data_IF_435410273145
#
_entry.id   IF_435410273145
#
_cell.length_a   1.000
_cell.length_b   1.000
_cell.length_c   1.000
_cell.angle_alpha   90.00
_cell.angle_beta   90.00
_cell.angle_gamma   90.00
#
_symmetry.space_group_name_H-M   'P 1'
#
loop_
_entity.id
_entity.type
_entity.pdbx_description
1 polymer ?
#
# COMPACT_ATOMS: atom_id res chain seq x y z
N UNK A 1 -5.60 1.35 -1.17
CA UNK A 1 -5.61 -0.01 0.04
C UNK A 1 -5.16 -1.28 -0.71
N UNK A 2 -6.15 -1.59 -1.79
CA UNK A 2 -5.93 -3.33 -2.21
C UNK A 2 -4.21 -3.32 -2.71
N UNK A 3 -4.08 -2.31 -3.21
CA UNK A 3 -2.44 -2.41 -4.13
C UNK A 3 -1.03 -2.40 -2.99
N UNK A 4 -1.39 -1.53 -1.91
CA UNK A 4 -0.35 -1.43 -1.09
C UNK A 4 -0.27 -2.66 -0.01
N UNK A 5 -2.10 -3.63 -0.06
CA UNK A 5 -1.63 -4.80 0.83
C UNK A 5 -1.19 -5.88 -0.12
N UNK A 6 -1.03 -5.96 -1.04
CA UNK A 6 -0.70 -6.85 -2.15
C UNK A 6 0.99 -7.01 -2.08
N UNK A 7 1.05 -5.68 -2.02
CA UNK A 7 2.40 -5.56 -2.31
C UNK A 7 3.47 -5.01 -0.91
N UNK A 8 2.57 -5.34 0.22
CA UNK A 8 3.58 -5.56 1.70
C UNK A 8 3.40 -7.00 1.56
N UNK A 9 2.45 -8.21 1.47
CA UNK A 9 2.37 -9.70 1.40
C UNK A 9 3.92 -10.01 0.34
N UNK A 10 3.67 -9.07 -0.89
CA UNK A 10 5.18 -9.74 -1.75
C UNK A 10 6.09 -9.51 -1.18
N UNK A 11 6.14 -8.01 -0.47
CA UNK A 11 7.74 -7.54 0.25
C UNK A 11 8.23 -8.58 1.71
N UNK A 12 7.35 -9.10 1.98
CA UNK A 12 7.58 -10.56 2.89
C UNK A 12 7.74 -9.79 4.40
N UNK A 13 6.05 -8.47 4.28
CA UNK A 13 5.82 -7.40 5.31
C UNK A 13 4.90 -8.29 6.52
N UNK A 14 4.45 -9.49 5.90
CA UNK A 14 2.96 -10.15 6.72
C UNK A 14 3.69 -10.86 7.87
N UNK A 15 4.24 -10.35 8.78
CA UNK A 15 4.57 -10.97 9.66
C UNK A 15 3.67 -10.80 11.27
N UNK A 16 3.17 -9.40 10.98
CA UNK A 16 2.59 -8.97 12.09
C UNK A 16 1.38 -7.91 11.68
N UNK A 17 0.41 -7.70 11.94
CA UNK A 17 -0.76 -6.78 11.68
C UNK A 17 0.32 -5.11 11.76
N UNK A 18 1.04 -4.84 12.78
CA UNK A 18 1.82 -3.45 12.57
C UNK A 18 2.60 -3.31 11.45
N UNK A 19 3.59 -4.76 10.89
CA UNK A 19 4.50 -4.52 9.92
C UNK A 19 3.62 -4.49 8.33
N UNK A 20 2.62 -4.61 8.35
CA UNK A 20 1.67 -4.72 7.52
C UNK A 20 1.06 -3.06 7.11
N UNK A 21 0.70 -2.66 8.05
CA UNK A 21 0.42 -1.43 8.29
C UNK A 21 1.83 -0.20 7.87
N UNK A 22 3.08 -0.80 8.61
CA UNK A 22 3.82 0.02 8.09
C UNK A 22 4.18 0.02 6.75
N UNK A 23 4.36 -1.10 6.17
CA UNK A 23 4.30 -1.28 4.51
C UNK A 23 3.67 -0.72 3.85
N UNK A 24 2.34 -0.89 4.05
CA UNK A 24 1.34 -0.05 3.66
C UNK A 24 1.80 1.15 3.49
N UNK A 25 2.12 2.19 4.18
CA UNK A 25 2.18 3.51 4.45
C UNK A 25 3.52 3.59 4.04
N UNK A 26 4.59 3.12 3.77
CA UNK A 26 6.06 3.80 3.27
C UNK A 26 5.29 3.06 1.41
N UNK A 27 4.74 2.36 1.00
CA UNK A 27 4.28 1.81 -0.11
C UNK A 27 3.32 3.20 -0.95
N UNK A 28 2.21 3.80 -0.13
CA UNK A 28 2.07 4.81 -0.26
C UNK A 28 2.59 6.20 -0.44
N UNK A 29 3.52 6.39 0.77
CA UNK A 29 4.40 7.45 0.69
C UNK A 29 5.72 7.54 -0.62
N UNK A 30 6.08 6.49 -0.40
CA UNK A 30 7.03 6.03 -1.76
C UNK A 30 6.28 5.92 -3.50
N UNK A 31 5.03 5.35 -3.33
CA UNK A 31 4.22 5.86 -4.77
C UNK A 31 3.84 7.39 -4.90
N UNK A 32 3.57 7.91 -4.15
CA UNK A 32 2.69 9.32 -3.66
C UNK A 32 4.15 10.16 -4.03
N UNK A 33 5.95 10.00 -4.19
CA UNK A 33 6.86 10.75 -4.33
C UNK A 33 7.41 10.32 -5.46
N UNK A 34 7.10 9.00 -5.93
CA UNK A 34 7.38 8.58 -7.38
C UNK A 34 6.76 8.98 -8.88
N UNK A 35 5.34 9.80 -8.17
CA UNK A 35 4.40 9.82 -9.67
C UNK A 35 5.09 11.00 -10.34
N UNK A 36 5.81 11.95 -9.43
CA UNK A 36 6.83 13.37 -10.50
C UNK A 36 8.13 12.83 -11.23
N UNK A 37 8.15 11.28 -11.70
CA UNK A 37 9.41 10.94 -12.15
C UNK A 37 9.20 10.17 -13.35
N UNK A 38 8.69 10.43 -14.66
CA UNK A 38 7.99 9.85 -15.75
C UNK A 38 9.28 8.35 -15.93
N UNK A 39 8.77 7.48 -16.58
CA UNK A 39 9.53 6.64 -17.47
C UNK A 39 9.47 5.35 -17.10
N UNK A 40 8.44 4.20 -17.89
CA UNK A 40 8.84 2.88 -18.34
C UNK A 40 7.38 2.22 -18.50
N UNK A 41 7.40 1.20 -19.61
CA UNK A 41 6.46 -0.06 -19.68
C UNK A 41 4.56 0.28 -19.38
N UNK A 42 4.41 -0.58 -20.78
CA UNK A 42 2.65 -0.67 -20.61
C UNK A 42 2.11 -1.55 -19.35
N UNK A 43 3.06 -2.06 -18.46
CA UNK A 43 2.60 -2.65 -17.80
C UNK A 43 2.64 -1.92 -16.28
N UNK A 44 3.40 -0.95 -16.76
CA UNK A 44 3.35 0.24 -15.33
C UNK A 44 2.03 1.12 -15.42
N UNK A 45 1.65 1.12 -17.01
CA UNK A 45 0.55 1.53 -16.73
C UNK A 45 -0.79 1.32 -16.62
N UNK A 46 -1.12 -0.02 -16.71
CA UNK A 46 -2.37 -0.63 -15.81
C UNK A 46 -2.33 -0.98 -14.32
N UNK A 47 -1.41 -0.94 -13.54
CA UNK A 47 -0.79 -0.97 -12.55
C UNK A 47 -1.29 0.38 -12.31
N UNK A 48 -0.96 1.99 -12.77
CA UNK A 48 -1.22 2.99 -12.74
C UNK A 48 -2.88 3.41 -12.82
N UNK A 49 -3.28 2.78 -13.86
CA UNK A 49 -4.30 2.76 -13.94
C UNK A 49 -5.51 2.57 -12.96
N UNK A 50 -5.27 1.21 -12.24
CA UNK A 50 -5.46 0.75 -11.08
C UNK A 50 -5.20 1.48 -9.74
N UNK A 51 -4.12 2.17 -10.01
CA UNK A 51 -3.71 2.86 -8.58
C UNK A 51 -4.25 4.38 -8.90
N UNK A 52 -4.13 5.09 -10.00
CA UNK A 52 -4.50 6.06 -10.27
C UNK A 52 -6.43 6.31 -10.41
N UNK A 53 -6.88 5.14 -10.67
CA UNK A 53 -8.29 5.23 -11.19
C UNK A 53 -8.88 6.34 -12.03
N UNK A 54 -8.19 5.43 -13.47
CA UNK A 54 -9.21 5.70 -14.41
C UNK A 54 -9.21 7.13 -15.10
N UNK A 55 -8.96 8.12 -13.81
CA UNK A 55 -8.95 9.64 -14.40
C UNK A 55 -7.95 10.38 -13.87
N UNK A 56 -7.23 11.45 -14.92
CA UNK A 56 -5.96 12.10 -14.52
C UNK A 56 -6.25 13.14 -13.07
N UNK A 57 -6.14 12.27 -12.29
CA UNK A 57 -6.02 13.02 -11.02
C UNK A 57 -4.64 12.77 -10.26
N UNK A 58 -3.66 13.88 -11.10
CA UNK A 58 -2.37 14.31 -10.45
C UNK A 58 -2.08 14.65 -9.54
N UNK A 59 -2.64 13.99 -8.73
CA UNK A 59 -2.34 14.16 -7.09
C UNK A 59 -1.89 12.53 -6.47
N UNK A 60 -0.81 11.76 -5.83
CA UNK A 60 -0.40 10.73 -5.52
C UNK A 60 -1.03 10.40 -4.83
N UNK A 61 -1.14 8.76 -3.99
CA UNK A 61 -1.44 8.37 -3.40
C UNK A 61 -1.33 8.92 -1.87
N UNK A 62 -2.56 9.50 -1.50
CA UNK A 62 -2.39 10.18 0.14
C UNK A 62 -3.30 9.05 1.06
N UNK A 63 -3.97 8.49 0.86
CA UNK A 63 -4.70 7.49 1.53
C UNK A 63 -3.40 7.02 3.31
N UNK A 64 -4.58 6.94 4.01
CA UNK A 64 -3.70 6.51 5.60
C UNK A 64 -4.06 5.10 5.58
N UNK A 65 -3.63 4.18 5.74
CA UNK A 65 -4.22 2.66 6.23
C UNK A 65 -4.45 2.58 7.54
N UNK A 66 -5.34 1.99 8.28
CA UNK A 66 -6.23 2.01 9.21
C UNK A 66 -6.73 0.12 9.49
N UNK A 67 -6.39 -0.05 10.77
CA UNK A 67 -7.18 -1.27 10.94
C UNK A 67 -7.85 -0.98 11.90
N UNK A 68 -9.01 -1.76 12.25
CA UNK A 68 -10.16 -1.70 13.12
C UNK A 68 -10.08 -3.38 13.94
N UNK A 69 -10.78 -3.62 15.19
CA UNK A 69 -10.24 -4.92 15.57
C UNK A 69 -11.69 -4.68 16.49
N UNK A 70 -12.62 -5.98 16.27
CA UNK A 70 -13.66 -6.33 17.65
C UNK A 70 -13.02 -6.45 19.04
N UNK A 71 -11.58 -6.34 19.45
CA UNK A 71 -11.00 -7.14 20.49
C UNK A 71 -9.46 -5.70 20.32
N UNK A 72 -9.04 -5.54 21.76
CA UNK A 72 -7.98 -5.21 21.56
C UNK A 72 -6.54 -5.99 21.68
N UNK A 73 -5.55 -6.43 20.97
CA UNK A 73 -4.77 -7.02 20.50
C UNK A 73 -3.03 -5.88 20.29
N UNK A 74 -1.83 -6.40 20.70
CA UNK A 74 -0.77 -5.80 20.13
C UNK A 74 -0.13 -5.95 18.68
N UNK A 75 -0.08 -4.93 18.04
CA UNK A 75 -0.50 -5.30 16.42
C UNK A 75 1.12 -5.84 16.06
N UNK A 76 1.97 -5.53 17.08
CA UNK A 76 3.16 -6.07 16.91
C UNK A 76 3.75 -7.44 18.03
N UNK A 77 3.00 -7.94 18.12
CA UNK A 77 2.93 -9.50 19.07
C UNK A 77 2.25 -10.65 17.91
N UNK A 78 1.30 -9.76 17.34
CA UNK A 78 0.12 -10.98 17.15
C UNK A 78 0.35 -10.97 15.39
N UNK A 79 0.77 -12.54 15.22
CA UNK A 79 1.05 -12.44 13.63
C UNK A 79 -0.16 -12.18 12.55
N UNK A 80 0.03 -12.49 11.60
CA UNK A 80 -1.12 -11.38 10.59
C UNK A 80 -0.92 -13.29 10.01
N UNK A 81 -2.73 -13.99 10.38
CA UNK A 81 -3.19 -14.64 9.30
C UNK A 81 -4.18 -14.06 8.33
N UNK A 82 -4.51 -15.12 7.31
CA UNK A 82 -5.70 -14.90 6.23
C UNK A 82 -6.65 -16.38 6.80
#
# INVERSE_FOLDING_TARGET
MTFCFIQAIEQSQATTYGSILNSMRSTIRNTGSGASMAGGGAVTSLISMLLTGGSASTGGLRQEPQLTACNTFDVYAKPFSL
#
